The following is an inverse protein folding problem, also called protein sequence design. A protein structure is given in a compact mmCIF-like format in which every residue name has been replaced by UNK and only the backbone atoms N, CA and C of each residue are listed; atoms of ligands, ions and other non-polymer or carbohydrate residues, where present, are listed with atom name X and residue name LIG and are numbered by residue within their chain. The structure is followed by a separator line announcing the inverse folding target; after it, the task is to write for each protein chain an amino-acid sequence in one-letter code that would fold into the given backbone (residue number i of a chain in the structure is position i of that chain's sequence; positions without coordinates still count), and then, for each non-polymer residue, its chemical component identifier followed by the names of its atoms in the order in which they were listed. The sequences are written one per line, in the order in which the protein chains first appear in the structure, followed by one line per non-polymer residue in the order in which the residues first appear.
data_IF_815980424055
#
_entry.id   IF_815980424055
#
_cell.length_a   1.000
_cell.length_b   1.000
_cell.length_c   1.000
_cell.angle_alpha   90.00
_cell.angle_beta   90.00
_cell.angle_gamma   90.00
#
_symmetry.space_group_name_H-M   'P 1'
#
loop_
_entity.id
_entity.type
_entity.pdbx_description
1 polymer ?
#
# COMPACT_ATOMS: atom_id res chain seq x y z
N UNK A 1 3.19 -30.21 -26.56
CA UNK A 1 4.23 -29.66 -25.56
C UNK A 1 3.34 -28.72 -24.83
N UNK A 2 3.30 -29.26 -23.05
CA UNK A 2 2.41 -28.75 -22.18
C UNK A 2 2.78 -27.10 -22.09
N UNK A 3 2.23 -26.41 -21.79
CA UNK A 3 2.89 -25.15 -21.41
C UNK A 3 3.43 -25.04 -20.02
N UNK A 4 4.87 -24.69 -19.79
CA UNK A 4 5.23 -24.74 -18.88
C UNK A 4 4.94 -24.05 -17.20
N UNK A 5 4.15 -22.78 -17.83
CA UNK A 5 3.31 -21.89 -17.16
C UNK A 5 1.75 -21.26 -17.82
N UNK A 6 1.13 -21.73 -16.63
CA UNK A 6 -0.16 -21.29 -16.55
C UNK A 6 -1.08 -20.07 -15.56
N UNK A 7 -1.90 -19.34 -16.40
CA UNK A 7 -2.22 -18.16 -15.41
C UNK A 7 -3.90 -18.67 -15.38
N UNK A 8 -3.83 -18.59 -14.05
CA UNK A 8 -5.07 -19.22 -13.41
C UNK A 8 -5.89 -18.48 -12.49
N UNK A 9 -7.37 -18.81 -12.11
CA UNK A 9 -7.99 -17.47 -11.12
C UNK A 9 -7.56 -18.41 -9.85
N UNK A 10 -7.66 -17.58 -8.98
CA UNK A 10 -7.09 -18.10 -7.20
C UNK A 10 -8.96 -18.06 -7.23
N UNK A 11 -9.29 -19.23 -6.46
CA UNK A 11 -10.61 -19.04 -5.89
C UNK A 11 -10.59 -18.87 -4.12
N UNK A 12 -12.01 -18.59 -3.94
CA UNK A 12 -11.84 -18.30 -2.37
C UNK A 12 -11.43 -19.09 -1.19
N UNK A 13 -11.10 -20.43 -1.75
CA UNK A 13 -10.96 -21.58 -0.95
C UNK A 13 -9.34 -21.87 -0.34
N UNK A 14 -8.74 -21.07 -1.86
CA UNK A 14 -7.33 -20.57 -2.00
C UNK A 14 -6.75 -19.67 -1.23
N UNK A 15 -7.76 -18.93 -0.61
CA UNK A 15 -7.00 -17.83 0.18
C UNK A 15 -5.89 -17.70 1.09
N UNK A 16 -5.18 -18.64 1.76
CA UNK A 16 -4.15 -18.94 2.83
C UNK A 16 -3.06 -19.27 1.53
N UNK A 17 -3.33 -19.80 0.50
CA UNK A 17 -2.40 -19.60 0.00
C UNK A 17 -1.51 -18.71 -0.59
N UNK A 18 -2.90 -18.10 -1.12
CA UNK A 18 -2.67 -16.56 -1.64
C UNK A 18 -1.78 -15.25 -0.69
N UNK A 19 -2.05 -15.16 0.16
CA UNK A 19 -1.61 -15.06 1.10
C UNK A 19 -0.42 -14.87 1.73
N UNK A 20 -0.24 -16.31 1.56
CA UNK A 20 1.46 -16.72 1.91
C UNK A 20 2.18 -16.62 0.75
N UNK A 21 1.77 -16.96 -0.11
CA UNK A 21 2.99 -16.71 -1.58
C UNK A 21 3.00 -15.00 -1.95
N UNK A 22 2.42 -13.83 -1.12
CA UNK A 22 2.35 -12.88 -0.90
C UNK A 22 3.18 -12.57 -0.22
N UNK A 23 3.37 -12.62 0.86
CA UNK A 23 3.48 -12.94 2.56
C UNK A 23 5.42 -13.06 2.34
N UNK A 24 5.80 -14.02 1.39
CA UNK A 24 6.75 -14.84 1.21
C UNK A 24 7.26 -14.00 0.90
N UNK A 25 6.97 -13.22 -0.63
CA UNK A 25 7.63 -12.84 -2.02
C UNK A 25 8.28 -11.49 -1.68
N UNK A 26 9.60 -11.24 -2.28
CA UNK A 26 10.25 -9.90 -2.39
C UNK A 26 9.73 -8.72 -2.29
N UNK A 27 8.56 -8.99 -3.20
CA UNK A 27 7.63 -8.04 -4.41
C UNK A 27 6.44 -7.86 -3.72
N UNK A 28 6.28 -8.89 -2.65
CA UNK A 28 5.06 -8.54 -1.76
C UNK A 28 4.77 -7.49 -1.05
N UNK A 29 3.28 -7.37 -1.29
CA UNK A 29 2.79 -6.28 -0.77
C UNK A 29 1.58 -6.10 -0.06
N UNK A 30 1.06 -5.16 1.12
CA UNK A 30 -0.11 -5.15 1.31
C UNK A 30 -1.23 -5.00 0.59
N UNK A 31 -1.35 -4.60 -0.53
CA UNK A 31 -2.49 -4.36 -1.28
C UNK A 31 -2.41 -4.93 -2.50
N UNK A 32 -1.54 -5.96 -2.39
CA UNK A 32 -2.22 -7.47 -3.05
C UNK A 32 -2.32 -8.70 -2.32
N UNK A 33 -2.72 -8.17 -0.85
CA UNK A 33 -3.12 -9.39 -0.06
C UNK A 33 -4.60 -9.61 -0.45
N UNK A 34 -5.16 -10.77 0.48
CA UNK A 34 -6.37 -11.17 -0.06
C UNK A 34 -7.48 -9.76 0.44
N UNK A 35 -7.24 -9.68 1.37
CA UNK A 35 -7.88 -8.98 2.43
C UNK A 35 -7.67 -7.31 2.12
N UNK A 36 -6.66 -6.78 1.02
CA UNK A 36 -7.30 -5.69 0.47
C UNK A 36 -8.05 -5.56 -0.53
N UNK A 37 -8.01 -6.81 -1.34
CA UNK A 37 -9.21 -6.54 -2.71
C UNK A 37 -10.89 -6.87 -1.73
N UNK A 38 -10.41 -7.45 -0.86
CA UNK A 38 -12.04 -7.57 0.21
C UNK A 38 -12.38 -5.65 0.64
N UNK A 39 -11.62 -5.53 0.96
CA UNK A 39 -12.04 -3.63 1.58
C UNK A 39 -11.76 -2.87 0.03
N UNK A 40 -11.41 -3.00 -0.85
CA UNK A 40 -11.86 -2.13 -1.99
C UNK A 40 -13.01 -2.73 -2.90
N UNK A 41 -13.43 -3.46 -2.91
CA UNK A 41 -14.88 -4.24 -3.29
C UNK A 41 -15.52 -3.47 -2.30
N UNK A 42 -15.94 -3.10 -1.13
CA UNK A 42 -16.69 -2.32 -0.01
C UNK A 42 -16.89 -1.05 -0.95
N UNK A 43 -15.92 -0.53 -1.75
CA UNK A 43 -15.61 0.74 -2.04
C UNK A 43 -15.94 1.06 -4.12
N UNK A 44 -16.41 -0.11 -4.77
CA UNK A 44 -16.77 -0.53 -6.00
C UNK A 44 -16.36 -0.57 -6.58
N UNK A 45 -14.66 -1.39 -6.42
CA UNK A 45 -14.00 -2.17 -6.98
C UNK A 45 -14.45 -3.71 -6.79
N UNK A 46 -13.44 -4.28 -8.09
CA UNK A 46 -14.14 -5.60 -8.37
C UNK A 46 -12.69 -6.42 -8.61
N UNK A 47 -12.62 -7.06 -7.26
CA UNK A 47 -10.95 -7.82 -7.04
C UNK A 47 -11.16 -9.07 -7.90
N UNK A 48 -9.95 -9.17 -8.79
CA UNK A 48 -9.72 -10.41 -9.60
C UNK A 48 -8.35 -10.92 -9.18
N UNK A 49 -8.27 -12.12 -8.85
CA UNK A 49 -6.84 -12.58 -8.50
C UNK A 49 -6.57 -13.83 -9.54
N UNK A 50 -5.18 -13.55 -9.99
CA UNK A 50 -4.83 -14.33 -11.11
C UNK A 50 -3.57 -14.55 -10.76
N UNK A 51 -3.17 -16.67 -10.77
CA UNK A 51 -1.96 -16.58 -10.25
C UNK A 51 -1.36 -17.15 -11.93
N UNK A 52 0.27 -17.25 -12.09
CA UNK A 52 0.71 -17.82 -12.94
C UNK A 52 1.51 -19.23 -11.98
N UNK A 53 0.84 -20.03 -12.59
CA UNK A 53 1.62 -21.74 -12.16
C UNK A 53 2.40 -22.49 -12.73
N UNK A 54 3.81 -22.77 -12.41
CA UNK A 54 4.47 -23.78 -12.66
C UNK A 54 3.38 -25.24 -13.15
N UNK A 55 3.26 -25.29 -13.89
CA UNK A 55 2.51 -26.94 -14.27
C UNK A 55 3.48 -27.97 -13.62
N UNK A 56 4.21 -28.10 -13.55
CA UNK A 56 5.17 -29.65 -13.29
C UNK A 56 5.35 -29.08 -11.76
N UNK A 57 5.78 -28.29 -11.02
CA UNK A 57 6.20 -28.08 -9.98
C UNK A 57 4.30 -27.82 -9.05
N UNK A 58 3.38 -27.53 -9.76
CA UNK A 58 2.55 -26.90 -8.92
C UNK A 58 2.36 -26.06 -8.02
N UNK A 59 3.60 -24.80 -8.61
CA UNK A 59 3.49 -23.81 -7.36
C UNK A 59 3.38 -22.58 -8.50
N UNK A 60 2.95 -21.31 -7.24
CA UNK A 60 2.82 -19.74 -7.55
C UNK A 60 3.83 -19.26 -7.70
N UNK A 61 4.35 -19.14 -9.16
CA UNK A 61 5.64 -18.53 -9.24
C UNK A 61 5.01 -16.94 -10.15
N UNK A 62 4.31 -16.21 -10.22
CA UNK A 62 3.60 -14.81 -10.28
C UNK A 62 2.27 -14.96 -9.54
N UNK A 63 1.56 -13.83 -9.15
CA UNK A 63 0.01 -13.46 -8.51
C UNK A 63 0.36 -12.11 -9.05
N UNK A 64 -1.05 -11.73 -9.44
CA UNK A 64 -1.84 -9.92 -9.24
C UNK A 64 -3.05 -9.91 -8.67
N UNK A 65 -3.32 -9.31 -7.64
CA UNK A 65 -4.53 -8.54 -7.30
C UNK A 65 -4.76 -7.36 -8.71
N UNK A 66 -5.87 -7.81 -9.46
CA UNK A 66 -6.44 -6.87 -10.32
C UNK A 66 -7.55 -6.27 -9.48
N UNK A 67 -7.69 -4.77 -9.54
CA UNK A 67 -8.80 -4.43 -9.14
C UNK A 67 -9.44 -3.97 -10.63
N UNK A 68 -11.11 -3.67 -10.59
CA UNK A 68 -11.47 -3.91 -11.75
C UNK A 68 -12.76 -2.80 -11.54
N UNK A 69 -12.49 -1.50 -12.45
CA UNK A 69 -13.81 -0.65 -11.92
C UNK A 69 -14.57 -0.52 -13.26
N UNK A 70 -15.91 -0.32 -13.26
CA UNK A 70 -16.57 0.04 -14.77
C UNK A 70 -17.02 1.23 -14.56
N UNK A 71 -17.48 2.05 -15.69
CA UNK A 71 -17.63 3.33 -15.86
C UNK A 71 -19.03 3.40 -16.05
N UNK A 72 -20.04 4.53 -15.71
CA UNK A 72 -21.17 4.63 -15.86
C UNK A 72 -22.33 3.50 -15.64
N UNK A 73 -21.71 2.53 -14.31
CA UNK A 73 -22.63 1.09 -13.95
C UNK A 73 -22.90 0.85 -15.07
N UNK A 74 -22.04 0.32 -16.33
CA UNK A 74 -21.71 -0.42 -16.89
C UNK A 74 -21.45 -2.07 -16.62
N UNK A 75 -22.01 -2.94 -17.14
CA UNK A 75 -21.38 -4.31 -16.82
C UNK A 75 -19.90 -4.25 -16.85
N UNK A 76 -19.28 -5.62 -16.26
CA UNK A 76 -17.51 -5.68 -16.50
C UNK A 76 -17.33 -5.79 -18.35
N UNK A 77 -18.52 -6.73 -18.42
CA UNK A 77 -18.09 -7.02 -19.93
C UNK A 77 -18.01 -5.99 -20.97
N UNK A 78 -18.75 -5.28 -20.57
CA UNK A 78 -18.92 -3.85 -21.22
C UNK A 78 -17.64 -3.20 -21.49
N UNK A 79 -16.90 -2.90 -20.39
CA UNK A 79 -15.70 -2.25 -20.74
C UNK A 79 -15.59 -1.93 -19.09
N UNK A 80 -14.16 -2.03 -18.53
CA UNK A 80 -13.81 -1.59 -17.48
C UNK A 80 -12.12 -1.33 -17.50
N UNK A 81 -11.80 -0.49 -16.17
CA UNK A 81 -10.39 -0.21 -16.26
C UNK A 81 -9.81 -1.09 -15.25
N UNK A 82 -8.52 -2.07 -15.56
CA UNK A 82 -8.22 -3.12 -14.57
C UNK A 82 -6.75 -2.60 -14.22
N UNK A 83 -6.48 -2.69 -12.65
CA UNK A 83 -5.40 -2.04 -12.20
C UNK A 83 -4.53 -2.74 -10.93
N UNK A 84 -3.39 -2.78 -11.43
CA UNK A 84 -2.86 -3.21 -10.18
C UNK A 84 -1.87 -2.73 -9.53
N UNK A 85 -2.21 -2.33 -8.04
CA UNK A 85 -1.57 -1.78 -6.83
C UNK A 85 -0.26 -2.46 -6.31
N UNK A 86 0.65 -1.93 -6.91
CA UNK A 86 2.23 -2.28 -5.69
C UNK A 86 2.44 -3.70 -6.54
N UNK A 87 2.59 -4.06 -8.07
CA UNK A 87 2.30 -5.49 -8.21
C UNK A 87 2.51 -5.32 -9.37
N UNK A 88 2.21 -6.93 -10.18
CA UNK A 88 2.12 -7.83 -9.72
C UNK A 88 3.32 -8.28 -8.78
N UNK A 89 3.22 -9.52 -7.86
CA UNK A 89 3.99 -10.07 -6.89
C UNK A 89 4.81 -11.29 -7.85
N UNK A 90 5.99 -10.88 -7.76
CA UNK A 90 7.08 -11.24 -9.20
C UNK A 90 8.10 -11.34 -8.65
N UNK A 91 9.52 -11.99 -8.39
CA UNK A 91 10.65 -11.86 -7.92
C UNK A 91 11.72 -11.35 -9.08
N UNK A 92 11.31 -10.15 -9.04
CA UNK A 92 11.96 -9.25 -9.94
C UNK A 92 13.19 -9.28 -10.33
N UNK A 93 14.24 -9.64 -9.65
CA UNK A 93 15.54 -10.25 -9.13
C UNK A 93 15.58 -11.23 -9.49
N UNK A 94 15.11 -12.45 -9.83
CA UNK A 94 15.21 -13.72 -10.45
C UNK A 94 16.23 -14.06 -11.94
N UNK A 95 16.84 -14.53 -12.07
CA UNK A 95 17.34 -14.51 -13.35
C UNK A 95 16.16 -15.10 -14.16
N UNK A 96 15.54 -15.90 -13.69
CA UNK A 96 14.88 -16.65 -15.13
C UNK A 96 13.55 -15.43 -15.06
N UNK A 97 13.40 -14.03 -13.92
CA UNK A 97 12.32 -13.44 -14.68
C UNK A 97 12.19 -12.95 -15.83
N UNK A 98 13.57 -13.53 -16.79
CA UNK A 98 13.07 -13.12 -18.35
C UNK A 98 12.12 -13.72 -18.75
N UNK A 99 11.85 -15.06 -18.66
CA UNK A 99 10.68 -15.71 -19.61
C UNK A 99 9.50 -15.77 -18.63
N UNK A 100 9.58 -15.60 -16.88
CA UNK A 100 8.31 -15.75 -16.46
C UNK A 100 7.35 -14.46 -16.70
N UNK A 101 8.29 -13.09 -16.42
CA UNK A 101 7.47 -11.90 -16.84
C UNK A 101 6.71 -11.61 -18.04
N UNK A 102 7.33 -11.98 -19.19
CA UNK A 102 6.52 -11.76 -20.43
C UNK A 102 5.70 -12.93 -20.77
N UNK A 103 5.70 -14.36 -20.25
CA UNK A 103 4.65 -15.05 -19.92
C UNK A 103 3.61 -14.59 -19.15
N UNK A 104 3.53 -14.40 -18.04
CA UNK A 104 2.75 -13.98 -16.89
C UNK A 104 1.99 -12.81 -17.90
N UNK A 105 2.43 -11.62 -18.35
CA UNK A 105 1.87 -10.39 -19.04
C UNK A 105 1.31 -10.51 -20.29
N UNK A 106 1.87 -11.51 -20.85
CA UNK A 106 1.04 -12.37 -22.57
C UNK A 106 -0.87 -12.55 -21.68
N UNK A 107 -0.04 -13.48 -20.99
CA UNK A 107 -1.58 -14.37 -20.84
C UNK A 107 -2.47 -13.58 -19.96
N UNK A 108 -1.99 -12.52 -19.24
CA UNK A 108 -2.93 -12.02 -18.20
C UNK A 108 -3.10 -10.77 -19.82
N UNK A 109 -2.79 -10.19 -20.24
CA UNK A 109 -3.43 -9.60 -21.44
C UNK A 109 -4.94 -9.87 -22.38
N UNK A 110 -4.63 -11.37 -22.37
CA UNK A 110 -5.07 -11.85 -23.05
C UNK A 110 -6.72 -12.33 -22.00
N UNK A 111 -5.87 -12.79 -20.73
CA UNK A 111 -7.40 -12.67 -20.07
C UNK A 111 -8.46 -11.49 -19.80
N UNK A 112 -7.63 -10.30 -19.29
CA UNK A 112 -8.61 -8.91 -19.01
C UNK A 112 -9.03 -8.57 -20.56
N UNK A 113 -8.33 -8.37 -21.87
CA UNK A 113 -9.04 -8.51 -23.00
C UNK A 113 -10.46 -9.24 -23.25
N UNK A 114 -10.09 -10.40 -23.34
CA UNK A 114 -11.28 -11.44 -22.94
C UNK A 114 -12.89 -11.13 -21.97
N UNK A 115 -11.94 -10.89 -21.29
CA UNK A 115 -13.09 -10.20 -19.92
C UNK A 115 -13.43 -8.55 -19.93
N UNK A 116 -13.33 -7.85 -21.23
CA UNK A 116 -13.80 -6.72 -20.95
C UNK A 116 -12.96 -5.40 -21.01
N UNK A 117 -11.57 -5.90 -20.53
CA UNK A 117 -10.55 -4.74 -20.17
C UNK A 117 -10.20 -3.40 -21.28
N UNK A 118 -10.80 -2.14 -21.20
CA UNK A 118 -10.23 -1.30 -21.92
C UNK A 118 -9.00 -0.82 -21.47
N UNK A 119 -8.23 -0.67 -20.32
CA UNK A 119 -6.64 -0.67 -20.08
C UNK A 119 -6.51 -1.23 -18.79
N UNK A 120 -5.06 -1.48 -19.22
CA UNK A 120 -4.67 -2.18 -17.69
C UNK A 120 -3.49 -0.97 -17.17
N UNK A 121 -3.79 -0.81 -16.01
CA UNK A 121 -2.83 -0.10 -15.50
C UNK A 121 -2.00 -0.96 -14.33
N UNK A 122 -0.48 -0.33 -13.75
CA UNK A 122 0.31 -1.39 -13.28
C UNK A 122 1.18 -0.39 -12.39
N UNK A 123 1.35 -0.68 -10.99
CA UNK A 123 2.23 0.40 -10.39
C UNK A 123 2.94 -0.95 -9.82
N UNK A 124 4.58 -0.36 -9.55
CA UNK A 124 5.71 -1.57 -9.84
C UNK A 124 5.77 -0.96 -8.31
N UNK A 125 6.36 -2.13 -7.58
CA UNK A 125 6.85 -2.26 -6.10
C UNK A 125 8.63 -1.76 -6.37
N UNK A 126 9.13 -1.49 -7.33
CA UNK A 126 10.14 -1.39 -7.36
C UNK A 126 10.35 -0.21 -7.29
N UNK A 127 11.76 -0.19 -6.84
CA UNK A 127 12.39 1.10 -6.57
C UNK A 127 12.99 2.07 -7.51
N UNK A 128 13.14 3.13 -8.33
CA UNK A 128 13.72 4.02 -9.19
C UNK A 128 14.98 3.76 -9.74
N UNK A 129 15.85 3.72 -8.33
CA UNK A 129 17.46 3.25 -8.18
C UNK A 129 17.64 2.22 -7.47
N UNK A 130 17.11 1.14 -7.60
CA UNK A 130 17.94 -0.36 -7.30
C UNK A 130 18.30 -0.97 -8.53
N UNK A 131 19.56 -1.76 -8.22
CA UNK A 131 19.63 -2.41 -9.37
C UNK A 131 18.55 -3.31 -9.89
N UNK A 132 18.50 -3.10 -11.04
CA UNK A 132 17.26 -4.28 -12.36
C UNK A 132 16.39 -2.99 -12.31
N UNK A 133 16.39 -2.24 -11.73
CA UNK A 133 15.04 -1.12 -12.22
C UNK A 133 15.22 -0.43 -13.62
N UNK A 134 15.95 -0.38 -14.14
CA UNK A 134 16.39 -0.35 -15.77
C UNK A 134 16.04 -1.04 -16.61
N UNK A 135 16.08 -2.59 -16.24
CA UNK A 135 15.47 -3.94 -16.68
C UNK A 135 14.34 -4.09 -16.93
N UNK A 136 13.57 -3.77 -15.59
CA UNK A 136 12.04 -3.36 -14.96
C UNK A 136 11.34 -2.66 -16.14
N UNK A 137 12.22 -1.37 -15.98
CA UNK A 137 11.20 -0.23 -17.08
C UNK A 137 11.35 -0.95 -18.44
N UNK A 138 12.74 -1.33 -19.12
CA UNK A 138 12.61 -1.96 -20.40
C UNK A 138 11.84 -3.02 -20.56
N UNK A 139 11.54 -3.86 -19.65
CA UNK A 139 11.10 -4.96 -19.76
C UNK A 139 9.36 -4.36 -20.33
N UNK A 140 8.62 -3.60 -19.15
CA UNK A 140 7.29 -3.09 -19.31
C UNK A 140 7.17 -1.97 -20.33
N UNK A 141 8.27 -1.51 -21.13
CA UNK A 141 8.68 -0.65 -22.68
C UNK A 141 8.23 -1.81 -23.78
N UNK A 142 9.03 -3.17 -23.54
CA UNK A 142 8.78 -4.29 -24.76
C UNK A 142 7.45 -4.73 -24.79
N UNK A 143 7.00 -4.64 -23.10
CA UNK A 143 5.56 -5.51 -23.23
C UNK A 143 4.24 -4.62 -23.93
N UNK A 144 5.03 -2.93 -24.20
CA UNK A 144 4.03 -1.85 -24.63
C UNK A 144 3.68 -0.97 -23.77
N UNK A 145 4.05 -1.47 -22.21
CA UNK A 145 3.39 -0.25 -21.39
C UNK A 145 3.88 0.97 -21.70
N UNK A 146 2.82 2.01 -21.35
CA UNK A 146 3.75 3.46 -21.24
C UNK A 146 3.42 4.02 -19.97
N UNK A 147 4.21 4.98 -19.39
CA UNK A 147 4.74 5.68 -18.11
C UNK A 147 2.98 6.31 -18.31
N UNK A 148 2.57 6.62 -16.76
CA UNK A 148 1.02 7.43 -16.93
C UNK A 148 1.30 8.05 -15.52
N UNK A 149 0.77 8.47 -14.97
CA UNK A 149 0.51 9.53 -13.68
C UNK A 149 -0.12 8.44 -12.83
N UNK A 150 1.25 8.44 -11.51
CA UNK A 150 0.99 7.41 -10.43
C UNK A 150 -0.50 7.79 -9.55
N UNK A 151 -1.38 6.41 -9.14
CA UNK A 151 -2.04 6.90 -8.38
C UNK A 151 -1.34 6.66 -7.13
N UNK A 152 -1.07 5.45 -6.87
CA UNK A 152 -0.10 5.92 -5.04
C UNK A 152 1.11 6.62 -5.10
N UNK A 153 1.32 6.75 -3.86
CA UNK A 153 2.31 8.07 -3.69
C UNK A 153 3.68 7.08 -4.85
N UNK A 154 4.56 8.38 -5.15
CA UNK A 154 5.83 7.39 -5.77
C UNK A 154 6.72 8.03 -4.32
N UNK A 155 6.85 8.77 -4.12
CA UNK A 155 7.79 9.11 -2.99
C UNK A 155 7.35 8.65 -1.82
N UNK A 156 8.42 7.83 -0.75
CA UNK A 156 8.17 7.61 0.45
C UNK A 156 9.54 7.88 1.45
N UNK A 157 9.54 7.36 2.94
CA UNK A 157 10.56 7.47 3.41
C UNK A 157 10.57 5.86 3.86
N UNK A 158 11.67 5.04 3.85
CA UNK A 158 11.63 3.45 3.98
C UNK A 158 12.61 3.36 5.24
N UNK A 159 12.11 2.73 6.55
CA UNK A 159 12.97 2.95 8.04
C UNK A 159 13.16 1.32 7.86
N UNK A 160 14.62 1.31 7.73
CA UNK A 160 15.47 0.07 8.18
C UNK A 160 15.07 -0.48 9.49
N UNK A 161 14.56 -1.41 9.76
CA UNK A 161 14.07 -2.25 10.64
C UNK A 161 14.61 -3.79 11.35
N UNK A 162 15.81 -3.55 10.63
CA UNK A 162 16.77 -4.74 10.44
C UNK A 162 17.99 -4.33 12.11
N UNK A 163 18.27 -3.27 11.84
CA UNK A 163 18.39 -2.46 12.91
C UNK A 163 18.22 -2.72 14.57
N UNK A 164 18.96 -2.30 15.40
CA UNK A 164 18.14 -2.26 16.97
C UNK A 164 17.87 -0.99 17.32
N UNK A 165 17.51 -0.89 18.20
CA UNK A 165 16.10 -0.08 18.62
C UNK A 165 17.36 1.16 18.82
N UNK A 166 18.35 1.06 19.58
CA UNK A 166 19.13 2.02 19.86
C UNK A 166 19.76 2.82 18.86
N UNK A 167 20.27 2.16 17.72
CA UNK A 167 20.58 2.64 16.64
C UNK A 167 19.79 3.01 15.58
N UNK A 168 18.22 2.29 15.71
CA UNK A 168 17.10 3.43 15.25
C UNK A 168 16.68 4.78 15.74
N UNK A 169 16.64 4.75 17.26
CA UNK A 169 16.95 6.37 17.90
C UNK A 169 18.16 7.12 17.31
N UNK A 170 19.38 6.55 17.68
CA UNK A 170 20.70 7.10 16.83
C UNK A 170 20.31 7.98 15.77
N UNK A 171 19.70 7.55 14.75
CA UNK A 171 19.31 8.03 13.48
C UNK A 171 18.32 9.33 13.25
N UNK A 172 17.03 9.30 14.31
CA UNK A 172 16.47 10.24 14.68
C UNK A 172 17.00 11.43 14.52
N UNK A 173 16.60 12.61 13.84
CA UNK A 173 16.50 14.23 15.08
C UNK A 173 16.53 14.15 16.13
N UNK A 174 17.43 15.09 17.00
CA UNK A 174 17.43 14.63 18.41
C UNK A 174 16.00 15.12 18.79
N UNK A 175 15.32 15.77 18.14
CA UNK A 175 14.09 16.65 18.58
C UNK A 175 12.91 15.59 18.51
N UNK A 176 12.80 14.72 17.62
CA UNK A 176 12.07 13.38 17.67
C UNK A 176 12.43 12.37 18.78
N UNK A 177 14.07 12.04 19.33
CA UNK A 177 14.15 11.12 20.87
C UNK A 177 13.73 11.78 21.97
N UNK A 178 13.66 13.04 21.73
CA UNK A 178 13.11 13.88 22.72
C UNK A 178 12.03 14.13 23.31
N UNK A 179 11.15 14.39 22.52
CA UNK A 179 9.42 14.51 21.84
C UNK A 179 9.02 12.65 22.40
N UNK A 180 10.13 11.99 21.90
CA UNK A 180 9.23 10.30 22.41
C UNK A 180 8.95 10.67 23.56
N UNK A 181 10.50 10.64 23.99
CA UNK A 181 10.74 10.90 25.96
C UNK A 181 9.62 11.28 26.75
N UNK A 182 9.52 12.66 25.99
CA UNK A 182 8.75 13.93 26.66
C UNK A 182 7.22 13.13 27.22
N UNK A 183 6.55 13.08 25.84
CA UNK A 183 5.72 12.35 26.07
C UNK A 183 5.26 11.38 26.88
N UNK A 184 6.22 10.10 26.78
CA UNK A 184 6.41 8.88 27.75
C UNK A 184 5.89 9.31 29.57
N UNK A 185 7.35 10.61 29.73
CA UNK A 185 7.16 11.15 30.90
C UNK A 185 6.13 12.20 31.65
N UNK A 186 5.42 12.71 30.62
CA UNK A 186 4.18 13.34 30.60
C UNK A 186 2.97 12.65 30.85
N UNK A 187 2.90 11.33 30.96
CA UNK A 187 1.30 10.45 30.70
C UNK A 187 1.22 10.11 29.94
N UNK A 188 1.37 10.14 28.43
CA UNK A 188 1.00 9.50 27.82
C UNK A 188 0.81 8.17 27.45
N UNK A 189 -0.12 7.01 26.89
CA UNK A 189 -0.19 5.81 27.08
C UNK A 189 -0.30 5.60 24.90
N UNK A 190 0.42 4.83 25.01
CA UNK A 190 0.10 3.84 23.55
C UNK A 190 -0.34 2.71 23.54
N UNK A 191 -1.37 2.40 23.25
CA UNK A 191 -2.10 1.10 22.93
C UNK A 191 -3.19 0.64 21.65
N UNK A 192 -3.02 -0.68 21.52
CA UNK A 192 -3.69 -1.18 20.34
C UNK A 192 -5.73 -0.80 20.67
N UNK A 193 -6.34 -0.54 19.44
CA UNK A 193 -7.75 -0.42 19.62
C UNK A 193 -8.19 -2.07 19.88
N UNK A 194 -9.35 -2.26 20.45
CA UNK A 194 -9.80 -3.98 20.70
C UNK A 194 -10.96 -3.78 20.43
N UNK A 195 -11.95 -2.85 20.63
CA UNK A 195 -13.35 -2.64 20.17
C UNK A 195 -13.86 -1.51 18.68
N UNK A 196 -14.64 -1.70 18.06
CA UNK A 196 -15.23 -1.42 16.67
C UNK A 196 -15.58 0.36 17.32
N UNK A 197 -15.96 0.37 18.85
CA UNK A 197 -16.32 2.08 19.29
C UNK A 197 -15.14 2.88 19.66
N UNK A 198 -13.62 2.33 19.82
CA UNK A 198 -12.44 2.91 19.68
C UNK A 198 -11.85 3.08 18.34
N UNK A 199 -12.42 2.35 17.39
CA UNK A 199 -11.92 2.65 15.69
C UNK A 199 -13.00 3.80 15.45
N UNK A 200 -14.45 4.14 15.91
CA UNK A 200 -15.28 5.25 15.90
C UNK A 200 -14.75 6.57 16.26
N UNK A 201 -13.91 6.24 17.92
CA UNK A 201 -13.56 7.36 17.99
C UNK A 201 -11.83 8.07 17.19
N UNK A 202 -11.37 7.16 16.86
CA UNK A 202 -10.66 7.41 16.23
C UNK A 202 -10.94 8.01 14.90
N UNK A 203 -12.20 7.44 14.30
CA UNK A 203 -12.34 8.30 13.03
C UNK A 203 -12.91 9.63 13.43
N UNK A 204 -13.74 9.71 14.48
CA UNK A 204 -14.16 11.07 14.51
C UNK A 204 -12.51 11.81 14.87
N UNK A 205 -11.73 12.12 15.30
CA UNK A 205 -10.73 12.50 15.66
C UNK A 205 -9.53 12.81 13.82
N UNK A 206 -9.72 11.44 13.09
CA UNK A 206 -9.73 11.92 11.73
C UNK A 206 -10.58 12.56 11.14
N UNK A 207 -11.47 12.87 11.01
CA UNK A 207 -12.56 13.84 10.38
C UNK A 207 -11.67 14.94 11.00
N UNK A 208 -11.51 15.35 12.30
CA UNK A 208 -11.12 16.92 12.62
C UNK A 208 -9.43 17.36 12.30
N UNK A 209 -8.31 15.87 11.66
CA UNK A 209 -7.39 15.95 11.15
C UNK A 209 -7.77 16.52 9.09
N UNK A 210 -8.90 15.77 8.93
CA UNK A 210 -8.76 15.76 7.19
C UNK A 210 -9.23 17.34 7.24
N UNK A 211 -10.38 18.13 8.28
CA UNK A 211 -10.55 19.37 7.83
C UNK A 211 -9.22 19.82 8.44
N UNK A 212 -8.51 19.93 9.71
CA UNK A 212 -8.07 20.94 9.66
C UNK A 212 -6.32 20.84 8.67
N UNK A 213 -6.19 19.54 7.74
CA UNK A 213 -4.77 19.72 7.12
C UNK A 213 -5.51 19.53 5.91
N UNK A 214 -6.82 19.56 5.30
CA UNK A 214 -7.49 19.64 3.76
C UNK A 214 -6.72 18.58 3.54
N UNK A 215 -7.22 17.09 3.82
CA UNK A 215 -7.71 15.93 2.71
C UNK A 215 -8.31 15.26 3.06
N UNK A 216 -8.99 14.50 1.79
CA UNK A 216 -10.12 13.57 1.63
C UNK A 216 -9.88 12.47 2.50
N UNK A 217 -10.38 11.91 3.14
CA UNK A 217 -10.80 10.57 3.60
C UNK A 217 -12.14 9.80 3.37
N UNK A 218 -11.80 8.06 3.61
CA UNK A 218 -12.82 7.48 3.44
C UNK A 218 -14.24 7.60 4.24
N UNK A 219 -15.24 6.65 3.73
CA UNK A 219 -16.52 7.12 5.51
C UNK A 219 -15.90 6.05 6.46
N UNK A 220 -16.72 6.03 7.35
CA UNK A 220 -16.53 5.77 8.90
C UNK A 220 -16.87 4.21 8.33
N UNK A 221 -17.37 3.30 7.34
CA UNK A 221 -17.92 1.89 7.14
C UNK A 221 -16.53 1.53 6.08
N UNK A 222 -15.89 2.19 5.58
CA UNK A 222 -14.66 1.75 5.23
C UNK A 222 -13.13 1.37 6.02
N UNK A 223 -13.70 2.36 7.23
CA UNK A 223 -12.15 2.25 7.69
C UNK A 223 -12.82 1.00 9.20
N UNK A 224 -14.24 0.66 9.31
CA UNK A 224 -14.41 -0.29 10.05
C UNK A 224 -14.37 -1.83 9.22
N UNK A 225 -14.54 -1.49 8.29
CA UNK A 225 -14.10 -3.13 7.34
C UNK A 225 -13.15 -3.18 7.38
N UNK A 226 -11.91 -1.95 6.81
CA UNK A 226 -10.72 -2.06 6.83
C UNK A 226 -9.91 -3.05 8.54
N UNK A 227 -10.86 -2.44 9.49
CA UNK A 227 -10.29 -3.22 10.83
C UNK A 227 -10.76 -4.48 11.53
N UNK A 228 -11.84 -5.14 10.86
CA UNK A 228 -12.48 -6.11 10.77
C UNK A 228 -11.55 -7.00 10.13
N UNK A 229 -11.07 -6.79 9.01
CA UNK A 229 -10.57 -7.42 7.41
C UNK A 229 -9.15 -7.94 7.98
N UNK A 230 -8.24 -6.83 8.53
CA UNK A 230 -6.84 -6.97 8.95
C UNK A 230 -6.49 -7.41 10.34
N UNK A 231 -7.20 -6.80 11.49
CA UNK A 231 -7.08 -6.93 12.94
C UNK A 231 -6.82 -8.24 13.06
N UNK A 232 -7.74 -9.24 12.67
CA UNK A 232 -7.56 -10.38 13.20
C UNK A 232 -7.09 -11.40 12.14
N UNK A 233 -6.33 -10.76 11.32
CA UNK A 233 -5.54 -11.52 10.37
C UNK A 233 -3.87 -11.17 10.82
N UNK A 234 -3.98 -10.54 11.81
CA UNK A 234 -2.46 -9.70 12.15
C UNK A 234 -1.84 -8.64 10.56
N UNK A 235 -2.66 -8.44 9.51
CA UNK A 235 -2.21 -7.69 8.94
C UNK A 235 -2.33 -5.98 9.08
N UNK A 236 -2.63 -5.72 9.90
CA UNK A 236 -2.85 -4.05 10.44
C UNK A 236 -2.87 -4.05 12.06
N UNK A 237 -2.67 -3.20 12.63
CA UNK A 237 -3.33 -2.83 14.03
C UNK A 237 -3.56 -1.01 13.66
N UNK A 238 -4.34 -0.72 14.71
CA UNK A 238 -5.14 0.77 15.07
C UNK A 238 -4.19 1.30 16.62
N UNK A 239 -3.34 1.92 16.12
CA UNK A 239 -2.47 2.34 17.31
C UNK A 239 -3.53 3.64 18.06
N UNK A 240 -3.45 3.92 19.23
CA UNK A 240 -4.16 4.60 20.25
C UNK A 240 -3.32 5.82 20.92
N UNK A 241 -3.00 7.10 21.11
CA UNK A 241 -2.37 7.37 22.30
C UNK A 241 -3.30 8.48 23.13
N UNK A 242 -3.22 8.15 24.40
CA UNK A 242 -4.18 8.91 25.73
C UNK A 242 -3.39 9.09 26.55
N UNK A 243 -4.58 10.22 26.98
CA UNK A 243 -3.86 10.72 28.33
C UNK A 243 -4.89 11.31 28.98
N UNK A 244 -4.89 10.85 30.47
CA UNK A 244 -5.84 11.42 31.27
C UNK A 244 -7.20 10.48 30.30
N UNK A 245 -7.47 9.67 30.51
CA UNK A 245 -8.44 9.14 29.36
C UNK A 245 -8.84 9.51 28.42
N UNK A 246 -8.43 10.42 27.55
CA UNK A 246 -8.70 11.39 26.24
C UNK A 246 -7.49 11.00 25.38
N UNK A 247 -8.26 10.51 24.11
CA UNK A 247 -7.82 10.06 22.96
C UNK A 247 -7.08 11.39 22.12
N UNK A 248 -5.88 11.24 21.85
CA UNK A 248 -4.85 12.17 21.39
C UNK A 248 -5.07 12.31 20.12
N UNK A 249 -3.78 10.91 19.70
CA UNK A 249 -3.91 10.13 18.26
C UNK A 249 -4.24 9.17 18.01
N UNK A 250 -4.27 8.81 16.61
CA UNK A 250 -4.16 7.20 16.17
C UNK A 250 -3.63 7.16 15.15
N UNK A 251 -3.06 5.89 14.74
CA UNK A 251 -2.55 5.52 13.81
C UNK A 251 -2.61 4.05 13.33
N UNK A 252 -3.19 3.67 11.78
CA UNK A 252 -3.50 2.35 11.74
C UNK A 252 -1.96 2.28 10.38
N UNK A 253 -1.55 0.86 10.82
CA UNK A 253 -0.39 0.63 10.68
C UNK A 253 -0.37 -1.48 9.87
N UNK A 254 -0.63 -1.20 8.52
CA UNK A 254 -0.35 -2.01 7.83
C UNK A 254 0.88 -3.32 7.85
N UNK A 255 0.67 -3.98 7.88
CA UNK A 255 2.07 -5.71 7.99
C UNK A 255 1.77 -6.50 7.00
N UNK A 256 2.84 -6.76 6.20
CA UNK A 256 2.51 -7.63 4.99
C UNK A 256 3.77 -8.20 4.40
N UNK A 257 4.42 -9.11 3.68
CA UNK A 257 5.70 -9.54 3.33
C UNK A 257 7.07 -8.83 4.06
N UNK A 258 6.78 -8.87 5.33
CA UNK A 258 7.79 -8.27 6.21
C UNK A 258 7.97 -6.44 5.77
N UNK A 259 7.14 -5.83 5.79
CA UNK A 259 7.11 -4.62 5.41
C UNK A 259 5.98 -4.23 6.36
N UNK A 260 6.05 -2.79 7.36
CA UNK A 260 5.57 -2.56 7.93
C UNK A 260 4.62 -0.96 7.10
N UNK A 261 3.75 -0.08 6.80
CA UNK A 261 2.98 0.71 6.61
C UNK A 261 2.07 1.43 7.10
N UNK A 262 2.56 2.36 7.40
CA UNK A 262 2.07 3.77 8.20
C UNK A 262 0.10 4.19 7.10
N UNK A 263 -0.61 3.75 7.21
CA UNK A 263 -1.70 4.00 6.10
C UNK A 263 -2.15 5.24 6.35
N UNK A 264 -2.68 5.48 8.10
CA UNK A 264 -3.87 6.95 8.01
C UNK A 264 -3.46 7.30 9.49
N UNK A 265 -3.17 8.17 9.63
CA UNK A 265 -3.20 8.89 10.93
C UNK A 265 -4.56 9.96 11.74
N UNK A 266 -4.44 10.54 12.40
CA UNK A 266 -5.68 11.11 12.80
C UNK A 266 -4.70 11.51 14.76
N UNK A 267 -5.02 13.06 14.41
CA UNK A 267 -4.40 13.58 15.90
C UNK A 267 -5.65 15.09 16.30
N UNK A 268 -5.49 15.34 17.52
CA UNK A 268 -6.51 16.32 17.93
C UNK A 268 -5.75 17.59 17.98
N UNK A 269 -6.45 18.40 18.11
CA UNK A 269 -5.67 19.86 18.17
C UNK A 269 -5.32 20.27 19.86
N UNK A 270 -6.01 19.22 20.98
CA UNK A 270 -5.94 19.57 22.05
C UNK A 270 -4.79 18.78 22.49
N UNK A 271 -3.91 19.00 23.56
CA UNK A 271 -2.74 18.53 24.25
C UNK A 271 -2.03 18.38 23.17
N UNK A 272 -1.57 19.20 22.25
CA UNK A 272 -0.29 19.19 21.43
C UNK A 272 0.72 19.45 21.71
N UNK A 273 1.35 19.81 22.89
CA UNK A 273 2.35 19.72 23.71
C UNK A 273 2.59 18.46 24.25
N UNK A 274 2.11 17.59 24.66
CA UNK A 274 2.58 16.44 24.78
C UNK A 274 3.06 15.53 23.88
N UNK A 275 3.10 16.24 22.75
CA UNK A 275 3.68 15.20 21.11
C UNK A 275 3.59 13.66 21.25
N UNK A 276 1.65 13.54 21.72
CA UNK A 276 1.65 12.13 21.28
C UNK A 276 2.21 11.64 20.06
N UNK A 277 2.08 11.89 18.91
CA UNK A 277 2.13 11.31 17.62
C UNK A 277 3.86 10.94 17.74
N UNK A 278 4.90 11.19 18.34
CA UNK A 278 6.19 11.07 18.85
C UNK A 278 5.96 9.71 19.13
N UNK A 279 5.58 9.16 20.75
CA UNK A 279 5.28 7.88 20.79
C UNK A 279 4.49 7.24 20.14
N UNK A 280 3.32 7.46 20.04
CA UNK A 280 2.47 6.16 19.32
C UNK A 280 3.17 6.09 18.28
N UNK A 281 3.74 6.56 17.21
CA UNK A 281 5.05 6.56 16.22
C UNK A 281 5.96 5.07 16.55
N UNK A 282 6.89 6.10 17.43
CA UNK A 282 7.48 4.91 18.02
C UNK A 282 7.44 3.67 18.69
N UNK A 283 5.86 3.62 19.51
CA UNK A 283 5.43 2.13 19.55
C UNK A 283 4.79 1.42 18.40
N UNK A 284 4.29 2.09 17.23
CA UNK A 284 4.34 1.55 16.77
C UNK A 284 5.35 0.92 15.31
N UNK A 285 6.39 1.16 15.65
CA UNK A 285 7.79 1.03 14.61
C UNK A 285 8.29 -0.58 15.48
N UNK A 286 8.17 -0.17 16.74
CA UNK A 286 8.73 -1.22 17.46
C UNK A 286 8.06 -2.25 17.74
N UNK A 287 6.47 -2.64 17.70
CA UNK A 287 5.17 -3.48 17.53
C UNK A 287 5.74 -3.94 16.00
N UNK A 288 5.75 -3.66 14.72
CA UNK A 288 6.27 -3.72 13.57
C UNK A 288 7.18 -4.74 13.64
N UNK A 289 8.61 -4.32 14.22
CA UNK A 289 10.24 -5.01 14.62
C UNK A 289 9.83 -6.08 15.16
N UNK A 290 8.79 -6.25 16.46
CA UNK A 290 8.87 -7.54 17.20
C UNK A 290 7.49 -8.42 16.35
N UNK A 291 6.91 -7.82 15.46
CA UNK A 291 6.24 -8.83 14.57
C UNK A 291 7.10 -9.41 13.31
N UNK A 292 8.49 -8.91 13.28
CA UNK A 292 9.39 -9.27 12.18
C UNK A 292 9.29 -8.80 10.98
N UNK A 293 8.76 -7.54 11.35
CA UNK A 293 9.39 -6.48 9.54
C UNK A 293 10.51 -6.00 9.21
N UNK A 294 10.81 -6.17 8.15
CA UNK A 294 12.69 -5.40 7.81
C UNK A 294 12.25 -3.71 7.57
N UNK A 295 11.33 -3.47 7.34
CA UNK A 295 11.09 -2.19 6.90
C UNK A 295 9.99 -1.66 7.17
N UNK A 296 9.86 -0.39 7.27
CA UNK A 296 8.44 0.30 7.98
C UNK A 296 8.61 1.32 6.68
N UNK A 297 7.45 1.46 6.35
CA UNK A 297 7.18 2.51 4.96
C UNK A 297 6.40 3.87 5.56
N UNK A 298 6.72 4.79 6.07
CA UNK A 298 6.10 6.33 6.17
C UNK A 298 4.89 6.37 5.77
N UNK A 299 4.76 5.94 4.33
CA UNK A 299 4.33 6.26 2.61
C UNK A 299 4.16 7.36 2.62
N UNK A 300 3.46 7.93 1.79
CA UNK A 300 3.29 9.26 0.45
C UNK A 300 4.22 10.79 1.43
N UNK A 301 4.64 10.85 0.82
CA UNK A 301 5.50 12.40 0.98
C UNK A 301 5.57 13.38 -0.50
N UNK A 302 5.68 14.69 -0.47
CA UNK A 302 5.53 15.51 -1.24
C UNK A 302 6.27 15.19 -2.40
N UNK A 303 6.25 15.29 -3.42
CA UNK A 303 6.62 15.20 -4.65
C UNK A 303 8.31 15.78 -5.13
N UNK A 304 8.83 16.74 -3.63
CA UNK A 304 9.60 17.69 -4.26
C UNK A 304 10.51 17.38 -2.90
N UNK A 305 11.01 18.27 -2.27
CA UNK A 305 12.00 19.01 -1.03
C UNK A 305 11.61 20.87 -0.87
N UNK A 306 10.54 20.76 -1.64
CA UNK A 306 9.98 22.19 -1.53
C UNK A 306 9.27 22.30 -0.23
N UNK A 307 9.52 23.31 1.04
CA UNK A 307 8.78 23.60 1.75
C UNK A 307 7.47 24.51 1.44
N UNK A 308 7.22 24.92 0.37
CA UNK A 308 5.44 25.35 -0.16
C UNK A 308 5.23 24.32 -0.71
N UNK A 309 5.59 23.11 -0.76
CA UNK A 309 4.51 22.00 -1.51
C UNK A 309 3.49 21.75 -0.31
N UNK A 310 2.55 21.48 -0.90
CA UNK A 310 1.20 20.92 0.00
C UNK A 310 2.10 19.61 0.67
N UNK A 311 1.34 19.63 1.93
CA UNK A 311 1.91 18.37 3.10
C UNK A 311 3.81 18.37 3.02
N UNK A 312 4.38 19.34 2.95
CA UNK A 312 5.72 20.04 3.31
C UNK A 312 6.29 19.61 5.34
N UNK A 313 5.02 19.65 5.83
CA UNK A 313 4.72 19.59 7.18
C UNK A 313 4.65 17.95 7.82
N UNK A 314 4.15 17.20 6.59
CA UNK A 314 4.09 15.62 6.31
C UNK A 314 5.64 14.92 6.63
N UNK A 315 5.79 15.52 5.44
CA UNK A 315 7.36 15.12 5.27
C UNK A 315 8.48 16.08 6.12
N UNK A 316 8.21 17.18 6.61
CA UNK A 316 9.46 17.15 7.97
C UNK A 316 9.38 16.30 9.27
N UNK A 317 7.68 15.89 9.16
CA UNK A 317 7.38 15.16 10.56
C UNK A 317 8.37 13.26 10.19
N UNK A 318 7.98 13.16 8.71
CA UNK A 318 8.44 11.80 8.65
C UNK A 318 9.86 11.79 7.68
N UNK A 319 10.46 12.76 7.74
CA UNK A 319 11.83 12.38 7.43
C UNK A 319 12.69 12.65 8.83
N UNK A 320 11.93 13.08 9.66
CA UNK A 320 12.81 13.22 11.31
C UNK A 320 13.05 11.81 11.63
N UNK A 321 12.73 10.89 11.50
CA UNK A 321 12.57 9.39 11.98
C UNK A 321 14.43 8.48 11.65
N UNK A 322 14.97 9.33 10.53
CA UNK A 322 16.37 9.05 10.13
C UNK A 322 15.75 7.72 9.02
N UNK A 323 14.74 7.86 8.71
CA UNK A 323 14.60 6.60 6.98
C UNK A 323 15.06 7.00 5.61
N UNK A 324 15.61 6.69 4.73
CA UNK A 324 15.39 6.66 3.36
C UNK A 324 14.73 7.72 2.50
N UNK A 325 14.49 8.49 1.85
CA UNK A 325 13.63 8.99 0.27
C UNK A 325 14.16 7.75 0.12
N UNK A 326 12.78 7.07 -0.44
CA UNK A 326 13.17 6.12 -1.89
C UNK A 326 11.76 7.14 -3.20
N UNK A 327 12.26 6.46 -3.87
CA UNK A 327 11.42 7.00 -5.66
C UNK A 327 10.99 5.58 -6.03
N UNK A 328 9.22 5.05 -6.21
CA UNK A 328 9.40 3.75 -7.09
C UNK A 328 9.22 4.01 -8.58
N UNK A 329 9.41 3.62 -9.24
CA UNK A 329 9.21 3.44 -10.72
C UNK A 329 8.17 4.19 -11.30
N UNK A 330 6.61 3.83 -10.77
CA UNK A 330 5.64 4.48 -10.72
C UNK A 330 4.82 3.49 -11.86
N UNK A 331 3.99 4.34 -12.19
CA UNK A 331 2.54 3.34 -13.14
C UNK A 331 2.58 3.31 -14.55
N UNK A 332 2.67 2.40 -14.77
CA UNK A 332 2.49 1.91 -16.35
C UNK A 332 1.12 1.76 -16.92
N UNK A 333 0.73 2.16 -18.38
CA UNK A 333 -0.70 1.80 -18.82
C UNK A 333 -0.73 0.81 -20.10
N UNK A 334 -0.99 -0.29 -20.11
CA UNK A 334 -1.21 -0.81 -21.99
C UNK A 334 -2.79 -0.67 -21.96
N UNK A 335 -2.83 -0.14 -23.14
CA UNK A 335 -4.49 0.27 -23.46
C UNK A 335 -5.25 -0.73 -24.80
N UNK A 336 -6.00 -1.48 -24.13
CA UNK A 336 -6.66 -2.35 -25.19
C UNK A 336 -7.58 -1.96 -26.48
N UNK A 337 -7.95 -0.83 -25.95
CA UNK A 337 -9.25 0.13 -26.60
C UNK A 337 -8.77 1.64 -26.70
N UNK A 338 -8.18 2.09 -27.49
CA UNK A 338 -7.78 3.25 -27.37
C UNK A 338 -8.72 4.49 -27.51
N UNK A 339 -10.08 4.17 -28.67
CA UNK A 339 -11.01 4.94 -28.92
C UNK A 339 -12.02 4.81 -27.42
N UNK A 340 -12.48 4.10 -27.00
CA UNK A 340 -13.54 3.81 -25.91
C UNK A 340 -12.48 4.42 -24.14
N UNK A 341 -11.15 4.40 -24.27
CA UNK A 341 -10.52 5.39 -23.50
C UNK A 341 -10.34 6.92 -23.48
N UNK A 342 -10.48 7.34 -24.22
CA UNK A 342 -10.60 8.80 -25.12
C UNK A 342 -12.00 9.04 -24.30
N UNK A 343 -12.73 8.26 -24.67
CA UNK A 343 -14.02 8.58 -24.10
C UNK A 343 -14.13 8.83 -22.47
N UNK A 344 -13.47 8.26 -22.01
CA UNK A 344 -13.64 7.92 -20.62
C UNK A 344 -12.72 8.36 -20.03
N UNK A 345 -11.41 8.92 -20.29
CA UNK A 345 -10.56 10.27 -20.06
C UNK A 345 -11.28 11.46 -20.06
N UNK A 346 -12.04 11.78 -20.77
CA UNK A 346 -12.86 13.13 -21.08
C UNK A 346 -14.20 12.88 -20.12
N UNK A 347 -14.83 11.74 -19.97
CA UNK A 347 -15.89 11.74 -18.76
C UNK A 347 -15.43 12.18 -17.36
N UNK A 348 -14.15 11.48 -17.43
CA UNK A 348 -13.12 11.68 -15.72
C UNK A 348 -13.11 13.23 -15.38
N UNK A 349 -12.93 13.89 -16.87
CA UNK A 349 -12.17 15.26 -16.56
C UNK A 349 -13.46 16.20 -16.13
N UNK A 350 -14.61 15.48 -16.57
CA UNK A 350 -16.01 16.92 -15.84
C UNK A 350 -16.71 15.99 -14.69
N UNK A 351 -15.55 15.64 -14.21
CA UNK A 351 -16.57 15.02 -12.46
C UNK A 351 -15.34 15.42 -11.39
#
# INVERSE_FOLDING_TARGET
MSQPYLLLPVLVEQQHRWDAFVSESSSGHLLQCWGWGELKASAGWHPLRLALWDTERQQMVAAAQILRRTFARLPLQAGHLAYIPKGPVLDWSNPALADIAPTFFSQLHMYLRKGGALALQVELPQQANEPGSDKTDQCMQTLHFQPVQAIQPLRTILLDLTLDEDTLLAQMKEKWRYNIRLAGRKGVRVRVARTIEEVRAWYTLLQTTAIRDDFGIHTLDYYLRAWRIFDPRNQARLFLAEYQGQLLAGIFVGLMAKQAIYLYGASSNENRQLMPNYLLQWEAIRWAKREGATSYDFWGIPATDDESEPMAGVYRFKSGWGGKVVRFLGNYEHVYHPLAMRIVKKSLLFH
#
